data_IF_403585401950
#
_entry.id   IF_403585401950
#
_cell.length_a   1.000
_cell.length_b   1.000
_cell.length_c   1.000
_cell.angle_alpha   90.00
_cell.angle_beta   90.00
_cell.angle_gamma   90.00
#
_symmetry.space_group_name_H-M   'P 1'
#
loop_
_entity.id
_entity.type
_entity.pdbx_description
1 polymer ?
#
# COMPACT_ATOMS: atom_id res chain seq x y z
N UNK A 1 31.30 -11.79 18.51
CA UNK A 1 30.19 -10.89 18.18
C UNK A 1 29.20 -11.46 17.37
N UNK A 2 27.64 -12.03 17.99
CA UNK A 2 26.94 -12.03 16.87
C UNK A 2 26.31 -11.34 16.33
N UNK A 3 27.16 -9.77 16.08
CA UNK A 3 26.30 -8.39 15.56
C UNK A 3 27.62 -7.99 14.82
N UNK A 4 27.39 -7.67 14.13
CA UNK A 4 28.53 -6.55 12.91
C UNK A 4 28.54 -5.33 13.49
N UNK A 5 30.12 -4.62 12.90
CA UNK A 5 30.48 -3.20 13.61
C UNK A 5 29.34 -2.32 13.42
N UNK A 6 29.03 -1.55 14.42
CA UNK A 6 27.90 -0.85 14.35
C UNK A 6 28.20 0.54 12.79
N UNK A 7 27.34 0.81 12.60
CA UNK A 7 27.20 2.01 11.31
C UNK A 7 27.41 3.08 12.18
N UNK A 8 28.21 3.39 10.71
CA UNK A 8 28.08 5.32 11.01
C UNK A 8 27.50 6.04 11.38
N UNK A 9 27.64 6.79 12.21
CA UNK A 9 26.39 8.04 13.36
C UNK A 9 25.24 8.41 12.05
N UNK A 10 25.69 9.04 10.94
CA UNK A 10 24.79 9.83 10.40
C UNK A 10 24.02 8.87 9.16
N UNK A 11 24.60 7.47 8.56
CA UNK A 11 23.52 6.41 8.70
C UNK A 11 22.36 6.00 9.20
N UNK A 12 22.62 5.96 10.72
CA UNK A 12 22.08 5.45 11.73
C UNK A 12 20.62 6.84 11.41
N UNK A 13 21.16 7.80 11.54
CA UNK A 13 20.27 9.10 11.39
C UNK A 13 19.32 8.97 10.34
N UNK A 14 19.97 9.13 9.03
CA UNK A 14 19.21 8.59 7.68
C UNK A 14 18.55 7.23 7.88
N UNK A 15 18.92 6.22 8.19
CA UNK A 15 17.64 5.41 8.50
C UNK A 15 16.50 5.34 9.11
N UNK A 16 16.32 6.19 10.26
CA UNK A 16 15.48 6.91 10.90
C UNK A 16 14.80 8.00 10.63
N UNK A 17 15.24 9.34 9.91
CA UNK A 17 14.30 9.65 9.05
C UNK A 17 14.09 9.17 7.39
N UNK A 18 14.43 7.57 7.47
CA UNK A 18 13.76 7.01 6.07
C UNK A 18 12.66 6.29 6.46
N UNK A 19 12.93 5.61 7.74
CA UNK A 19 11.39 4.75 8.19
C UNK A 19 10.47 5.50 8.47
N UNK A 20 10.50 6.60 9.12
CA UNK A 20 9.74 7.82 9.38
C UNK A 20 8.49 7.96 8.22
N UNK A 21 9.38 8.69 7.23
CA UNK A 21 9.10 9.27 5.64
C UNK A 21 8.27 7.98 5.56
N UNK A 22 8.80 6.70 5.02
CA UNK A 22 8.44 5.76 4.46
C UNK A 22 6.58 5.21 5.68
N UNK A 23 6.78 5.13 6.50
CA UNK A 23 5.67 5.18 7.58
C UNK A 23 4.52 6.04 7.41
N UNK A 24 4.93 7.78 7.05
CA UNK A 24 4.01 8.65 6.80
C UNK A 24 3.51 9.21 5.41
N UNK A 25 4.74 8.47 4.30
CA UNK A 25 3.95 8.47 3.15
C UNK A 25 3.16 7.59 2.35
N UNK A 26 3.44 6.34 3.20
CA UNK A 26 2.25 5.26 2.64
C UNK A 26 1.33 5.30 3.92
N UNK A 27 1.14 6.22 4.62
CA UNK A 27 -0.43 6.33 5.80
C UNK A 27 -1.02 7.39 4.70
N UNK A 28 -0.65 8.46 4.59
CA UNK A 28 -0.68 9.73 3.35
C UNK A 28 -1.34 8.73 2.00
N UNK A 29 -0.88 8.41 1.45
CA UNK A 29 -1.23 7.46 0.11
C UNK A 29 -2.30 6.45 0.84
N UNK A 30 -2.35 5.76 1.55
CA UNK A 30 -3.64 4.55 1.62
C UNK A 30 -4.54 4.99 2.36
N UNK A 31 -4.31 5.69 3.26
CA UNK A 31 -5.50 6.43 4.50
C UNK A 31 -6.26 7.79 3.82
N UNK A 32 -5.01 8.49 3.76
CA UNK A 32 -5.44 9.55 3.42
C UNK A 32 -5.82 9.88 1.83
N UNK A 33 -5.56 8.96 0.89
CA UNK A 33 -5.97 8.67 -0.45
C UNK A 33 -6.82 7.93 -0.79
N UNK A 34 -6.17 6.65 -0.84
CA UNK A 34 -6.89 5.45 -1.43
C UNK A 34 -8.40 4.79 -0.58
N UNK A 35 -7.56 4.42 0.45
CA UNK A 35 -9.21 4.44 1.93
C UNK A 35 -10.24 5.34 1.72
N UNK A 36 -9.89 6.78 1.83
CA UNK A 36 -11.20 7.71 1.59
C UNK A 36 -12.14 7.53 0.12
N UNK A 37 -11.02 6.91 -1.37
CA UNK A 37 -11.82 6.80 -1.73
C UNK A 37 -12.75 5.92 -2.46
N UNK A 38 -12.39 4.82 -1.06
CA UNK A 38 -13.01 3.11 -1.77
C UNK A 38 -14.54 3.57 -0.82
N UNK A 39 -14.20 4.46 0.40
CA UNK A 39 -15.19 4.51 1.18
C UNK A 39 -16.16 5.41 1.10
N UNK A 40 -16.02 6.40 -0.40
CA UNK A 40 -16.90 7.05 -1.11
C UNK A 40 -17.40 5.97 -2.46
N UNK A 41 -16.08 4.94 -3.07
CA UNK A 41 -17.08 4.62 -3.87
C UNK A 41 -18.20 3.21 -3.62
N UNK A 42 -18.08 2.64 -2.29
CA UNK A 42 -18.48 1.60 -1.73
C UNK A 42 -19.97 1.89 -0.93
N UNK A 43 -20.88 1.41 -1.61
CA UNK A 43 -22.38 1.47 -0.73
C UNK A 43 -22.39 1.96 0.90
N UNK A 44 -22.50 2.77 1.40
CA UNK A 44 -22.81 2.54 2.85
C UNK A 44 -23.59 2.12 3.59
N UNK A 45 -23.44 0.64 3.59
CA UNK A 45 -23.72 -0.10 4.24
C UNK A 45 -22.58 -1.07 5.07
N UNK A 46 -22.96 -1.83 5.58
CA UNK A 46 -22.22 -2.83 6.53
C UNK A 46 -20.85 -3.38 5.50
N UNK A 47 -21.86 -4.51 4.53
CA UNK A 47 -20.86 -5.18 3.80
C UNK A 47 -20.21 -4.24 2.55
N UNK A 48 -20.41 -2.90 2.04
CA UNK A 48 -19.92 -1.95 1.51
C UNK A 48 -18.51 -1.38 2.18
N UNK A 49 -19.12 -1.44 4.00
CA UNK A 49 -17.80 -0.17 4.46
C UNK A 49 -16.95 -2.07 4.91
N UNK A 50 -16.90 -2.60 5.26
CA UNK A 50 -16.24 -3.87 5.06
C UNK A 50 -15.32 -4.32 3.61
N UNK A 51 -16.38 -3.99 2.72
CA UNK A 51 -15.41 -4.26 1.32
C UNK A 51 -14.25 -3.42 1.50
N UNK A 52 -14.52 -2.15 1.33
CA UNK A 52 -13.72 -0.86 1.00
C UNK A 52 -12.85 -1.33 2.32
N UNK A 53 -12.63 -1.53 3.27
CA UNK A 53 -11.71 -1.82 4.29
C UNK A 53 -10.51 -2.93 4.18
N UNK A 54 -11.48 -3.92 3.41
CA UNK A 54 -10.31 -5.29 2.78
C UNK A 54 -9.61 -5.17 1.80
N UNK A 55 -10.51 -4.31 0.93
CA UNK A 55 -9.78 -4.00 -0.35
C UNK A 55 -8.85 -2.94 0.08
N UNK A 56 -8.91 -2.02 0.67
CA UNK A 56 -8.02 -1.08 1.32
C UNK A 56 -6.56 -1.46 1.72
N UNK A 57 -6.69 -3.01 2.88
CA UNK A 57 -5.67 -3.54 3.38
C UNK A 57 -4.98 -4.26 2.23
N UNK A 58 -5.52 -5.21 1.31
CA UNK A 58 -5.45 -6.17 -0.11
C UNK A 58 -4.27 -5.13 -0.63
N UNK A 59 -4.83 -4.00 -1.36
CA UNK A 59 -3.85 -3.32 -1.87
C UNK A 59 -2.88 -2.58 -1.17
N UNK A 60 -2.90 -2.42 0.05
CA UNK A 60 -1.64 -1.95 0.80
C UNK A 60 -0.37 -3.13 1.38
N UNK A 61 -1.47 -4.39 0.91
CA UNK A 61 0.03 -5.82 0.87
C UNK A 61 0.43 -5.87 -0.61
N UNK A 62 -0.37 -5.62 -1.32
CA UNK A 62 -0.45 -5.76 -2.81
C UNK A 62 0.81 -5.43 -3.33
N UNK A 63 1.10 -3.88 -3.08
CA UNK A 63 1.86 -2.97 -3.39
C UNK A 63 3.41 -3.64 -2.56
N UNK A 64 3.49 -3.82 -1.33
CA UNK A 64 5.06 -4.87 -1.09
C UNK A 64 5.98 -5.53 -2.10
N UNK A 65 4.73 -6.19 -3.22
CA UNK A 65 5.33 -7.53 -4.23
C UNK A 65 6.38 -6.74 -4.74
N UNK A 66 6.37 -5.06 -5.06
CA UNK A 66 8.13 -4.21 -5.34
C UNK A 66 8.96 -4.25 -4.76
N UNK A 67 9.03 -4.91 -3.39
CA UNK A 67 10.37 -5.42 -2.52
C UNK A 67 10.94 -6.36 -3.63
N UNK A 68 10.61 -7.08 -4.52
CA UNK A 68 10.68 -7.87 -5.29
C UNK A 68 12.15 -7.11 -5.89
N UNK A 69 11.96 -6.13 -6.56
CA UNK A 69 12.40 -5.24 -7.29
C UNK A 69 14.33 -4.63 -6.59
N UNK A 70 14.39 -5.09 -4.81
CA UNK A 70 15.05 -4.47 -4.00
C UNK A 70 15.59 -5.54 -3.69
N UNK A 71 15.45 -7.03 -4.69
CA UNK A 71 16.27 -8.17 -4.62
C UNK A 71 15.79 -8.92 -3.09
N UNK A 72 14.11 -9.06 -2.34
CA UNK A 72 13.54 -10.25 -1.79
C UNK A 72 13.24 -10.85 -2.35
N UNK A 73 13.49 -12.22 -2.18
CA UNK A 73 12.88 -13.71 -2.35
C UNK A 73 11.44 -13.66 -2.27
N UNK A 74 10.89 -14.16 -3.57
CA UNK A 74 9.17 -14.17 -3.79
C UNK A 74 8.52 -14.43 -2.30
N UNK A 75 9.55 -15.73 -1.37
CA UNK A 75 8.73 -16.40 -0.68
C UNK A 75 8.45 -15.38 0.66
N UNK A 76 9.60 -15.01 1.57
CA UNK A 76 9.52 -13.55 1.97
C UNK A 76 8.55 -12.35 1.62
N UNK A 77 8.83 -12.17 0.24
CA UNK A 77 7.81 -11.45 -0.02
C UNK A 77 6.28 -11.40 0.05
N UNK A 78 6.02 -12.77 0.09
CA UNK A 78 4.69 -13.59 -0.27
C UNK A 78 4.56 -13.20 1.30
N UNK A 79 4.95 -13.59 2.40
CA UNK A 79 4.63 -12.93 3.75
C UNK A 79 4.51 -12.24 3.66
N UNK A 80 5.51 -11.05 3.45
CA UNK A 80 5.35 -9.86 4.06
C UNK A 80 4.01 -9.38 3.35
N UNK A 81 3.87 -9.27 1.65
CA UNK A 81 2.68 -8.76 1.18
C UNK A 81 1.38 -9.58 2.30
N UNK A 82 1.13 -10.46 2.74
CA UNK A 82 -0.07 -11.01 3.81
C UNK A 82 0.04 -10.45 4.97
N UNK A 83 1.30 -10.16 5.59
CA UNK A 83 1.22 -9.49 6.97
C UNK A 83 1.01 -7.62 6.81
N UNK A 84 1.62 -7.38 6.21
CA UNK A 84 1.23 -5.79 5.71
C UNK A 84 -0.83 -5.48 5.05
N UNK A 85 -1.09 -6.44 4.35
CA UNK A 85 -2.35 -6.65 3.85
C UNK A 85 -3.56 -6.96 5.21
N UNK A 86 -2.95 -7.31 6.25
CA UNK A 86 -3.63 -7.48 7.63
C UNK A 86 -3.58 -6.16 8.25
N UNK A 87 -2.31 -6.15 8.13
CA UNK A 87 -2.14 -4.61 8.74
C UNK A 87 -2.97 -3.63 8.71
N UNK A 88 -2.93 -3.76 7.11
CA UNK A 88 -3.60 -2.46 6.33
C UNK A 88 -4.84 -2.65 6.64
N UNK A 89 -5.62 -3.46 6.61
CA UNK A 89 -7.06 -3.78 7.22
C UNK A 89 -7.14 -3.77 8.42
N UNK A 90 -6.35 -4.05 9.01
CA UNK A 90 -6.32 -3.24 10.68
C UNK A 90 -6.26 -1.61 10.62
N UNK A 91 -5.61 -1.32 10.11
CA UNK A 91 -5.28 0.56 9.81
C UNK A 91 -6.63 1.34 9.31
N UNK A 92 -7.13 0.19 8.22
CA UNK A 92 -8.08 0.87 7.69
C UNK A 92 -9.40 1.28 8.82
N UNK A 93 -9.52 -0.13 9.51
CA UNK A 93 -10.49 -0.08 10.61
C UNK A 93 -10.65 0.97 11.29
N UNK A 94 -8.55 1.01 12.17
CA UNK A 94 -8.68 2.05 12.72
C UNK A 94 -8.97 3.57 12.81
N UNK A 95 -8.50 3.48 11.37
CA UNK A 95 -8.74 5.12 10.36
C UNK A 95 -9.91 5.51 10.29
N UNK A 96 -10.97 4.55 10.39
CA UNK A 96 -12.50 4.97 9.91
C UNK A 96 -12.71 4.61 11.00
N UNK A 97 -12.47 4.45 12.67
CA UNK A 97 -12.79 4.66 13.47
C UNK A 97 -12.52 6.06 14.39
N UNK A 98 -11.60 6.60 13.99
CA UNK A 98 -10.81 7.80 15.13
C UNK A 98 -10.28 8.38 13.84
N UNK A 99 -10.06 8.59 12.65
CA UNK A 99 -10.09 9.29 11.46
C UNK A 99 -8.43 10.37 12.29
N UNK A 100 -7.86 9.93 12.82
CA UNK A 100 -5.93 10.06 13.42
C UNK A 100 -5.50 9.34 12.38
N UNK A 101 -5.10 10.38 11.37
CA UNK A 101 -4.09 10.05 10.52
C UNK A 101 -2.97 9.91 11.00
N UNK A 102 -2.20 11.06 12.35
CA UNK A 102 -0.99 10.96 12.60
C UNK A 102 -0.99 9.61 13.54
N UNK A 103 -1.99 9.33 14.84
CA UNK A 103 -2.03 8.08 15.26
C UNK A 103 -0.99 6.92 14.25
N UNK A 104 -1.77 6.93 12.95
CA UNK A 104 -1.56 5.29 12.26
C UNK A 104 -0.08 5.79 11.89
N UNK A 105 0.47 6.93 11.33
CA UNK A 105 1.54 6.99 10.55
C UNK A 105 2.81 6.65 12.00
N UNK A 106 2.83 7.30 12.70
CA UNK A 106 3.61 6.87 14.42
C UNK A 106 3.89 5.12 13.95
N UNK A 107 2.36 4.24 14.35
CA UNK A 107 2.01 3.06 14.77
C UNK A 107 2.81 2.29 13.45
N UNK A 108 2.78 2.97 12.16
CA UNK A 108 3.80 2.48 10.99
C UNK A 108 4.88 2.40 11.22
N UNK A 109 5.32 4.07 11.49
CA UNK A 109 7.02 3.68 11.55
C UNK A 109 7.59 3.17 13.05
N UNK A 110 6.67 2.96 13.73
CA UNK A 110 7.56 1.94 15.20
C UNK A 110 7.27 0.33 14.60
N UNK A 111 6.05 -0.34 13.79
CA UNK A 111 6.48 -1.45 13.21
C UNK A 111 7.33 -1.72 12.51
N UNK A 112 7.85 -0.81 11.39
CA UNK A 112 8.66 -0.68 10.44
C UNK A 112 10.28 -0.49 11.46
N UNK A 113 10.36 0.20 12.36
CA UNK A 113 11.40 0.47 13.11
C UNK A 113 11.84 -1.23 13.98
N UNK A 114 10.57 -1.73 14.23
CA UNK A 114 11.18 -2.89 15.84
C UNK A 114 11.54 -4.15 14.54
N UNK A 115 10.85 -4.07 12.90
CA UNK A 115 11.26 -4.87 11.97
C UNK A 115 12.77 -4.75 11.32
N UNK A 116 13.13 -3.76 11.15
CA UNK A 116 14.25 -3.13 10.56
C UNK A 116 15.49 -2.17 11.32
N UNK A 117 15.23 -2.41 12.92
CA UNK A 117 16.23 -1.79 13.32
C UNK A 117 17.97 -2.39 13.76
N UNK A 118 17.60 -3.69 13.38
CA UNK A 118 19.27 -4.25 13.30
C UNK A 118 20.09 -4.08 11.86
N UNK A 119 19.28 -3.83 10.41
CA UNK A 119 19.91 -3.34 9.15
C UNK A 119 20.19 -2.20 9.38
N UNK A 120 19.43 -1.25 10.31
CA UNK A 120 19.68 -0.15 10.33
C UNK A 120 20.89 0.53 10.99
N UNK A 121 20.97 -0.07 11.91
CA UNK A 121 22.40 0.28 13.45
C UNK A 121 23.36 -0.59 12.91
N UNK A 122 23.35 -1.98 12.49
CA UNK A 122 24.75 -2.93 12.30
C UNK A 122 25.05 -3.33 10.89
N UNK A 123 26.53 -3.07 10.86
CA UNK A 123 26.66 -3.46 9.19
C UNK A 123 26.52 -5.04 9.22
N UNK A 124 26.62 -5.43 7.51
CA UNK A 124 26.36 -7.00 7.32
C UNK A 124 25.45 -7.31 6.46
N UNK A 125 23.88 -6.40 6.58
CA UNK A 125 22.92 -6.66 6.11
C UNK A 125 22.06 -5.42 5.08
N UNK A 126 21.39 -5.43 4.49
CA UNK A 126 20.61 -4.20 3.91
C UNK A 126 18.74 -4.65 4.71
N UNK A 127 18.14 -4.00 4.21
CA UNK A 127 16.63 -4.44 4.68
C UNK A 127 16.09 -5.11 3.90
N UNK A 128 16.59 -5.52 2.30
CA UNK A 128 16.65 -6.92 1.56
C UNK A 128 16.42 -8.04 2.28
N UNK A 129 17.93 -8.03 2.65
CA UNK A 129 18.71 -9.16 3.57
C UNK A 129 17.52 -9.68 4.80
N UNK A 130 17.08 -8.42 5.60
CA UNK A 130 16.49 -9.03 6.66
C UNK A 130 14.93 -9.19 6.45
N UNK A 131 14.22 -8.73 5.56
CA UNK A 131 13.31 -9.12 5.10
C UNK A 131 12.94 -10.56 4.48
N UNK A 132 14.39 -11.24 3.91
CA UNK A 132 14.00 -12.47 3.71
C UNK A 132 14.43 -13.23 4.56
N UNK A 133 14.90 -12.83 5.85
CA UNK A 133 14.85 -13.66 7.16
C UNK A 133 13.68 -14.72 7.04
N UNK A 134 13.72 -15.61 7.26
CA UNK A 134 12.32 -16.69 7.55
C UNK A 134 12.41 -16.49 9.22
N UNK A 135 11.89 -15.73 10.26
CA UNK A 135 11.03 -16.79 11.19
C UNK A 135 10.19 -17.05 11.85
N UNK A 136 10.25 -17.56 13.06
CA UNK A 136 8.75 -17.96 13.55
C UNK A 136 8.04 -16.79 14.23
N UNK A 137 8.62 -15.39 13.89
CA UNK A 137 8.42 -14.54 14.33
C UNK A 137 7.87 -14.10 13.47
N UNK A 138 7.52 -14.29 12.24
CA UNK A 138 6.86 -13.92 10.92
C UNK A 138 5.45 -14.47 11.67
N UNK A 139 5.25 -16.21 11.59
CA UNK A 139 4.10 -16.50 11.96
C UNK A 139 3.78 -15.82 13.50
N UNK A 140 4.05 -15.22 14.35
CA UNK A 140 3.64 -14.40 15.38
C UNK A 140 3.23 -13.22 15.11
N UNK A 141 3.15 -12.62 14.09
CA UNK A 141 3.13 -11.50 13.16
C UNK A 141 1.46 -11.85 12.93
N UNK A 142 0.93 -12.54 11.92
CA UNK A 142 -0.10 -13.13 11.73
C UNK A 142 -0.93 -13.29 12.59
N UNK A 143 -0.52 -13.83 14.09
CA UNK A 143 -1.16 -13.58 15.46
C UNK A 143 -1.74 -12.66 15.57
N UNK A 144 -0.99 -11.71 15.95
CA UNK A 144 -0.35 -10.33 16.62
C UNK A 144 -1.49 -9.26 15.27
N UNK A 145 -1.60 -9.06 14.36
CA UNK A 145 -2.41 -8.59 13.16
C UNK A 145 -3.74 -9.29 13.43
N UNK A 146 -3.90 -10.40 12.87
CA UNK A 146 -5.10 -10.96 12.66
C UNK A 146 -5.99 -11.60 13.49
N UNK A 147 -5.48 -11.49 15.00
CA UNK A 147 -6.63 -11.14 16.01
C UNK A 147 -6.92 -9.68 16.39
N UNK A 148 -6.75 -8.75 16.17
CA UNK A 148 -7.24 -7.43 16.24
C UNK A 148 -8.14 -7.18 14.95
N UNK A 149 -7.43 -7.58 13.70
CA UNK A 149 -8.53 -7.22 12.57
C UNK A 149 -9.57 -8.18 12.78
N UNK A 150 -9.69 -9.28 12.88
CA UNK A 150 -10.99 -10.28 13.45
C UNK A 150 -11.77 -9.63 14.54
N UNK A 151 -11.23 -9.29 15.52
CA UNK A 151 -12.04 -8.18 16.27
C UNK A 151 -12.57 -7.19 16.38
N UNK A 152 -11.84 -6.51 15.24
CA UNK A 152 -12.33 -4.90 14.58
C UNK A 152 -13.31 -4.74 13.76
N UNK A 153 -13.27 -6.12 12.95
CA UNK A 153 -14.45 -6.67 11.84
C UNK A 153 -15.76 -7.64 12.54
N UNK A 154 -15.84 -7.45 13.64
CA UNK A 154 -16.90 -8.03 14.27
C UNK A 154 -18.40 -7.25 13.77
N UNK A 155 -19.72 -7.79 14.14
CA UNK A 155 -20.72 -7.49 13.24
C UNK A 155 -20.86 -6.08 14.35
N UNK A 156 -21.06 -6.13 15.50
CA UNK A 156 -21.28 -4.86 16.35
C UNK A 156 -20.32 -3.63 16.09
N UNK A 157 -18.70 -4.04 16.06
CA UNK A 157 -18.00 -2.58 15.12
C UNK A 157 -18.45 -1.99 13.71
N UNK A 158 -18.81 -2.99 13.06
CA UNK A 158 -19.31 -2.75 11.42
C UNK A 158 -20.74 -2.15 11.37
N UNK A 159 -21.68 -2.47 12.44
CA UNK A 159 -22.46 -1.45 12.68
C UNK A 159 -22.66 0.08 12.60
N UNK A 160 -21.58 -0.10 14.21
CA UNK A 160 -21.38 1.95 14.69
C UNK A 160 -20.63 2.63 13.60
N UNK A 161 -19.59 1.80 12.44
CA UNK A 161 -19.30 2.30 11.20
C UNK A 161 -20.27 2.47 10.15
N UNK A 162 -20.93 1.90 9.96
CA UNK A 162 -21.94 2.29 9.15
C UNK A 162 -23.03 3.47 9.62
N UNK A 163 -23.46 3.85 10.89
CA UNK A 163 -23.70 5.21 11.49
C UNK A 163 -23.16 6.05 11.50
N UNK A 164 -21.83 6.08 11.56
CA UNK A 164 -20.99 7.60 11.46
C UNK A 164 -20.50 7.35 9.83
N UNK A 165 -20.96 6.66 8.44
CA UNK A 165 -20.60 6.86 7.60
C UNK A 165 -22.10 7.22 6.97
N UNK A 166 -23.03 7.05 7.09
CA UNK A 166 -23.97 7.51 7.03
C UNK A 166 -24.74 8.67 7.16
N UNK A 167 -23.91 9.14 8.08
CA UNK A 167 -23.98 10.89 8.30
C UNK A 167 -23.18 11.96 7.29
N UNK A 168 -22.41 10.96 6.77
CA UNK A 168 -21.38 11.70 5.68
C UNK A 168 -22.04 11.95 4.28
N UNK A 169 -22.05 13.53 4.21
CA UNK A 169 -22.75 13.98 3.11
C UNK A 169 -22.41 13.63 2.04
N UNK A 170 -23.35 12.51 0.98
CA UNK A 170 -22.93 12.45 -0.66
C UNK A 170 -22.02 13.69 -1.29
N UNK A 171 -21.60 13.49 -1.63
CA UNK A 171 -20.26 14.54 -2.77
C UNK A 171 -20.94 14.36 -4.53
N UNK A 172 -22.12 15.51 -3.97
CA UNK A 172 -23.15 16.12 -5.26
C UNK A 172 -22.63 16.95 -5.68
N UNK A 173 -21.00 18.19 -5.45
CA UNK A 173 -20.88 18.87 -6.04
C UNK A 173 -20.09 18.47 -7.41
N UNK A 174 -20.48 19.53 -8.96
CA UNK A 174 -19.57 19.87 -9.82
C UNK A 174 -17.95 19.52 -9.07
N UNK A 175 -17.93 21.07 -8.14
CA UNK A 175 -15.98 21.28 -7.97
C UNK A 175 -15.74 20.02 -7.58
N UNK A 176 -16.40 18.86 -6.95
CA UNK A 176 -15.25 17.66 -5.96
C UNK A 176 -15.50 16.71 -7.32
N UNK A 177 -16.71 16.79 -8.37
CA UNK A 177 -16.78 15.80 -9.60
C UNK A 177 -14.98 16.33 -10.61
N UNK A 178 -15.22 17.62 -10.23
CA UNK A 178 -14.09 18.09 -11.67
C UNK A 178 -12.40 17.38 -10.32
N UNK A 179 -12.33 17.92 -9.41
CA UNK A 179 -10.90 17.57 -8.63
C UNK A 179 -10.72 16.05 -8.87
N UNK A 180 -11.90 15.01 -8.69
CA UNK A 180 -11.93 13.79 -8.96
C UNK A 180 -11.42 13.39 -10.36
N UNK A 181 -11.74 14.30 -10.94
CA UNK A 181 -11.42 13.98 -12.44
C UNK A 181 -9.75 14.01 -12.79
N UNK A 182 -9.47 15.28 -12.13
CA UNK A 182 -8.30 15.11 -11.80
C UNK A 182 -6.81 14.29 -11.51
N UNK A 183 -7.53 13.74 -10.29
CA UNK A 183 -6.76 13.02 -9.24
C UNK A 183 -6.76 12.13 -10.00
N UNK A 184 -7.79 11.32 -11.22
CA UNK A 184 -7.92 9.90 -11.75
C UNK A 184 -6.72 10.38 -12.48
N UNK A 185 -6.73 11.04 -13.56
CA UNK A 185 -6.08 11.43 -14.61
C UNK A 185 -4.32 11.27 -13.93
N UNK A 186 -4.10 12.18 -12.92
CA UNK A 186 -3.12 12.14 -12.32
C UNK A 186 -2.61 10.95 -11.81
N UNK A 187 -3.34 9.98 -10.65
CA UNK A 187 -2.94 8.65 -10.44
C UNK A 187 -3.00 7.50 -11.74
N UNK A 188 -3.85 7.84 -13.26
CA UNK A 188 -3.57 6.90 -14.44
C UNK A 188 -1.95 7.52 -14.70
N UNK A 189 -1.66 8.55 -14.62
CA UNK A 189 -0.47 8.92 -15.80
C UNK A 189 0.82 7.97 -14.75
N UNK A 190 1.01 8.69 -13.26
CA UNK A 190 1.20 7.64 -12.43
C UNK A 190 1.62 6.24 -12.63
N UNK A 191 0.71 5.67 -12.34
CA UNK A 191 0.48 4.10 -12.53
C UNK A 191 0.98 3.66 -14.16
N UNK A 192 1.48 4.79 -15.05
CA UNK A 192 2.09 4.06 -16.05
C UNK A 192 3.25 4.21 -15.99
N UNK A 193 3.57 5.38 -15.37
CA UNK A 193 5.28 5.59 -15.40
C UNK A 193 6.15 4.81 -14.15
N UNK A 194 5.02 4.35 -13.43
CA UNK A 194 5.79 3.67 -12.15
C UNK A 194 5.60 2.04 -12.78
N UNK A 195 4.53 1.50 -13.59
CA UNK A 195 4.42 0.47 -13.66
C UNK A 195 5.82 -0.58 -14.18
N UNK A 196 6.88 -0.08 -14.67
CA UNK A 196 8.16 -0.90 -15.15
C UNK A 196 8.72 -1.05 -13.62
N UNK A 197 8.42 -0.01 -12.11
CA UNK A 197 8.78 -0.51 -11.09
C UNK A 197 7.95 -1.84 -10.62
N UNK A 198 7.10 -2.38 -11.10
CA UNK A 198 6.04 -3.22 -10.08
C UNK A 198 5.97 -2.64 -8.98
N UNK A 199 5.93 -1.34 -8.93
CA UNK A 199 5.39 -0.16 -7.95
C UNK A 199 3.67 -0.15 -8.06
N UNK A 200 2.68 -0.49 -7.30
CA UNK A 200 1.61 0.63 -7.59
C UNK A 200 0.87 0.06 -8.21
N UNK A 201 0.61 -1.01 -8.70
CA UNK A 201 -0.43 -1.55 -9.00
C UNK A 201 -2.09 -0.70 -8.69
N UNK A 202 -1.60 -0.69 -7.36
CA UNK A 202 -2.86 -0.12 -6.69
C UNK A 202 -3.06 1.49 -7.44
N UNK A 203 -2.27 1.76 -8.44
CA UNK A 203 -2.73 3.71 -8.42
C UNK A 203 -3.82 3.57 -9.47
N UNK A 204 -3.72 2.31 -10.43
CA UNK A 204 -4.34 2.27 -11.64
C UNK A 204 -6.05 2.21 -10.93
N UNK A 205 -6.22 0.98 -10.11
CA UNK A 205 -7.29 0.66 -9.30
C UNK A 205 -8.25 2.03 -8.77
N UNK A 206 -7.23 2.93 -7.84
CA UNK A 206 -7.93 4.03 -7.68
C UNK A 206 -8.06 5.49 -8.35
N UNK A 207 -7.34 5.16 -9.66
CA UNK A 207 -8.03 6.28 -10.34
C UNK A 207 -8.61 5.85 -11.05
N UNK A 208 -9.13 4.69 -11.39
CA UNK A 208 -10.38 4.13 -11.81
C UNK A 208 -11.40 4.31 -11.20
N UNK A 209 -11.64 4.16 -9.97
CA UNK A 209 -12.40 4.68 -8.74
C UNK A 209 -12.90 6.25 -8.86
N UNK A 210 -11.47 6.79 -8.79
CA UNK A 210 -11.69 8.35 -9.10
C UNK A 210 -12.66 8.62 -9.94
N UNK A 211 -12.19 8.29 -11.22
CA UNK A 211 -13.16 8.40 -12.80
C UNK A 211 -14.61 8.41 -12.47
N UNK A 212 -14.94 7.26 -11.98
CA UNK A 212 -16.20 6.79 -11.60
C UNK A 212 -16.92 7.32 -10.61
N UNK A 213 -16.02 7.62 -9.75
CA UNK A 213 -17.10 8.94 -9.24
C UNK A 213 -17.50 10.13 -9.49
N UNK A 214 -16.04 10.58 -10.03
CA UNK A 214 -16.20 11.74 -11.09
C UNK A 214 -17.48 12.24 -11.97
N UNK A 215 -17.66 11.16 -12.94
CA UNK A 215 -18.60 10.67 -13.24
C UNK A 215 -20.34 10.69 -12.79
N UNK A 216 -19.82 10.49 -11.87
CA UNK A 216 -21.32 10.00 -11.21
C UNK A 216 -22.03 11.68 -10.21
N UNK A 217 -20.84 13.19 -10.36
CA UNK A 217 -21.00 14.30 -10.05
C UNK A 217 -21.72 14.81 -11.28
N UNK A 218 -23.23 15.34 -10.60
CA UNK A 218 -24.50 16.31 -11.88
C UNK A 218 -23.53 16.97 -12.29
N UNK A 219 -23.36 17.46 -13.76
CA UNK A 219 -23.41 18.46 -14.60
C UNK A 219 -21.73 17.99 -14.63
N UNK A 220 -21.23 17.10 -14.85
CA UNK A 220 -19.93 17.87 -14.66
C UNK A 220 -19.01 17.12 -16.18
N UNK A 221 -18.52 17.86 -17.11
CA UNK A 221 -17.89 17.35 -18.13
C UNK A 221 -16.89 15.91 -18.05
N UNK A 222 -17.38 15.21 -18.44
CA UNK A 222 -16.57 13.64 -18.21
C UNK A 222 -15.30 13.88 -18.76
N UNK A 223 -14.59 14.37 -20.09
CA UNK A 223 -13.69 14.10 -20.97
C UNK A 223 -12.19 13.76 -20.01
N UNK A 224 -11.98 14.56 -19.40
CA UNK A 224 -10.87 14.39 -17.59
C UNK A 224 -11.07 12.96 -17.65
N UNK A 225 -12.61 12.73 -16.58
CA UNK A 225 -12.71 11.67 -15.64
C UNK A 225 -12.22 10.61 -16.94
N UNK A 226 -12.90 10.77 -18.38
CA UNK A 226 -12.73 9.50 -19.34
C UNK A 226 -11.24 9.14 -19.39
N UNK A 227 -10.48 10.76 -19.71
CA UNK A 227 -9.08 10.40 -19.95
C UNK A 227 -8.23 9.78 -18.60
N UNK A 228 -8.75 10.02 -17.19
CA UNK A 228 -8.28 9.28 -16.45
C UNK A 228 -8.85 7.81 -15.81
N UNK A 229 -9.65 7.37 -16.72
CA UNK A 229 -10.35 6.17 -16.59
C UNK A 229 -9.38 5.41 -17.46
N UNK A 230 -8.97 5.35 -18.81
CA UNK A 230 -8.40 5.11 -19.95
C UNK A 230 -6.58 4.74 -19.16
N UNK A 231 -6.27 6.04 -18.75
CA UNK A 231 -5.11 5.98 -18.11
C UNK A 231 -4.59 4.96 -17.09
N UNK A 232 -5.29 5.12 -16.14
CA UNK A 232 -5.73 4.06 -15.02
C UNK A 232 -5.91 2.48 -15.49
N UNK A 233 -6.49 2.06 -16.67
CA UNK A 233 -6.44 0.98 -17.29
C UNK A 233 -5.46 0.77 -17.98
N UNK A 234 -4.50 1.37 -18.67
CA UNK A 234 -3.30 1.24 -19.22
C UNK A 234 -2.30 0.90 -17.99
N UNK A 235 -2.22 1.67 -17.15
CA UNK A 235 -1.17 1.70 -15.66
C UNK A 235 -1.46 -0.05 -15.22
N UNK A 236 -2.87 -0.26 -14.78
CA UNK A 236 -2.93 -1.43 -14.33
C UNK A 236 -2.37 -2.20 -14.85
N UNK A 237 -2.94 -2.62 -16.05
CA UNK A 237 -2.21 -3.23 -16.72
C UNK A 237 -0.56 -3.82 -17.16
N UNK A 238 -0.63 -2.79 -17.68
CA UNK A 238 1.08 -2.65 -17.62
C UNK A 238 1.82 -2.89 -16.08
N UNK A 239 1.26 -2.36 -15.03
CA UNK A 239 1.98 -3.09 -14.30
C UNK A 239 1.61 -4.27 -13.38
N UNK A 240 0.83 -5.13 -13.71
CA UNK A 240 0.27 -6.36 -13.60
C UNK A 240 0.96 -7.02 -14.75
N UNK A 241 1.48 -6.87 -16.27
CA UNK A 241 2.65 -7.49 -17.09
C UNK A 241 3.67 -6.94 -16.43
N UNK A 242 4.26 -6.35 -16.14
CA UNK A 242 5.73 -5.84 -15.78
C UNK A 242 5.93 -6.49 -13.85
N UNK A 243 4.92 -6.99 -13.23
CA UNK A 243 5.10 -7.43 -11.89
C UNK A 243 5.26 -9.56 -12.38
N UNK A 244 4.49 -9.54 -12.98
CA UNK A 244 4.26 -11.18 -13.90
C UNK A 244 6.02 -11.27 -13.98
N UNK A 245 5.79 -10.58 -15.14
CA UNK A 245 7.94 -10.47 -15.54
C UNK A 245 8.86 -10.49 -14.61
N UNK A 246 8.78 -9.89 -14.12
CA UNK A 246 9.68 -9.81 -12.90
C UNK A 246 9.22 -11.14 -12.05
N UNK A 247 8.16 -11.66 -11.36
CA UNK A 247 8.44 -12.68 -11.15
C UNK A 247 8.78 -14.12 -11.55
N UNK A 248 9.15 -13.98 -12.85
CA UNK A 248 9.15 -15.39 -13.87
C UNK A 248 10.80 -15.00 -13.93
N UNK A 249 11.25 -13.27 -14.15
CA UNK A 249 12.56 -13.44 -13.74
C UNK A 249 12.96 -13.89 -12.55
N UNK A 250 12.54 -13.69 -11.71
CA UNK A 250 13.37 -14.25 -10.90
C UNK A 250 13.31 -15.44 -10.25
N UNK A 251 12.14 -16.04 -10.28
CA UNK A 251 11.46 -17.75 -10.56
C UNK A 251 12.42 -18.48 -11.67
N UNK A 252 12.85 -17.90 -12.59
CA UNK A 252 13.78 -18.81 -13.66
C UNK A 252 15.37 -18.26 -13.35
N UNK A 253 15.99 -17.76 -11.93
CA UNK A 253 16.98 -17.12 -11.94
C UNK A 253 17.81 -16.68 -12.54
N UNK A 254 17.07 -15.93 -13.68
CA UNK A 254 17.15 -15.06 -14.95
C UNK A 254 18.29 -13.76 -14.40
N UNK A 255 17.16 -13.51 -13.36
CA UNK A 255 17.69 -11.86 -12.70
C UNK A 255 19.32 -12.02 -11.95
N UNK A 256 19.31 -13.46 -11.52
CA UNK A 256 20.73 -13.80 -11.29
C UNK A 256 22.08 -13.48 -11.60
N UNK A 257 21.90 -14.16 -13.20
CA UNK A 257 22.79 -14.51 -14.18
C UNK A 257 22.43 -12.98 -14.99
N UNK A 258 21.71 -12.01 -15.18
CA UNK A 258 22.16 -10.55 -15.74
C UNK A 258 22.67 -9.32 -14.72
N UNK A 259 22.42 -9.79 -13.85
CA UNK A 259 23.24 -9.49 -12.37
C UNK A 259 25.02 -9.17 -12.37
N UNK A 260 24.87 -10.93 -12.62
CA UNK A 260 26.28 -10.82 -12.17
C UNK A 260 27.26 -10.41 -13.18
N UNK A 261 26.34 -11.01 -14.71
CA UNK A 261 26.93 -10.41 -16.19
C UNK A 261 26.86 -8.73 -16.43
N UNK A 262 26.39 -7.85 -15.51
CA UNK A 262 26.52 -6.76 -15.42
C UNK A 262 27.97 -6.09 -14.89
N UNK A 263 28.41 -6.97 -13.47
CA UNK A 263 29.18 -6.84 -12.45
C UNK A 263 30.87 -7.58 -13.24
N UNK A 264 30.70 -7.66 -14.43
CA UNK A 264 31.85 -8.47 -15.07
C UNK A 264 32.29 -7.64 -15.81
N UNK A 265 31.32 -6.52 -16.40
CA UNK A 265 32.27 -5.60 -17.40
C UNK A 265 32.07 -4.09 -16.39
#
# INVERSE_FOLDING_TARGET
SEHGDVKAFYNIIFFFIAVCLVGLVEELVFRGVVFNLLLRAFPKTKGGITGAVVLGGVLFGLMHFSNMGAGVKFSSCLIQVISAGLMGVLFCMIYASTRNFWMLAIFHTVVDMGGLLSSGIFEGGGVADRINEFSAMNCIAFIVLGIPMLVMLRKSRRIRLEMLYNNVTVIDDEREGAKLAVVSLVLGICSIIFSFFGYLMGLGIVGMLASKMSKRAKQYNNAIATAGMITSIIGFVLSVICTIGMMVLFASGMYDRLVNMSMLQ
#
